data_IF_172147486388
#
_entry.id   IF_172147486388
#
_cell.length_a   1.000
_cell.length_b   1.000
_cell.length_c   1.000
_cell.angle_alpha   90.00
_cell.angle_beta   90.00
_cell.angle_gamma   90.00
#
_symmetry.space_group_name_H-M   'P 1'
#
loop_
_entity.id
_entity.type
_entity.pdbx_description
1 polymer ?
#
# COMPACT_ATOMS: atom_id res chain seq x y z
N UNK A 1 1.34 -0.28 34.55
CA UNK A 1 1.82 -1.35 33.85
C UNK A 1 3.30 -1.57 33.71
N UNK A 2 4.22 -1.39 33.85
CA UNK A 2 5.60 -2.31 34.06
C UNK A 2 5.44 -3.44 35.04
N UNK A 3 4.43 -3.58 35.96
CA UNK A 3 4.65 -4.33 37.41
C UNK A 3 3.81 -5.61 36.72
N UNK A 4 2.80 -5.29 35.93
CA UNK A 4 1.85 -6.06 35.66
C UNK A 4 2.30 -7.08 34.03
N UNK A 5 3.62 -6.14 33.61
CA UNK A 5 4.04 -7.18 32.19
C UNK A 5 4.78 -8.36 32.74
N UNK A 6 5.57 -7.51 33.94
CA UNK A 6 6.40 -8.62 34.57
C UNK A 6 5.82 -9.66 34.93
N UNK A 7 4.46 -9.45 35.41
CA UNK A 7 3.79 -10.64 35.92
C UNK A 7 3.14 -11.80 35.05
N UNK A 8 2.79 -10.89 34.24
CA UNK A 8 2.33 -11.77 32.51
C UNK A 8 3.83 -12.39 31.87
N UNK A 9 4.91 -12.01 32.08
CA UNK A 9 5.96 -12.32 31.56
C UNK A 9 6.56 -13.73 32.66
N UNK A 10 6.77 -13.51 34.02
CA UNK A 10 6.99 -14.62 34.68
C UNK A 10 5.70 -15.81 35.01
N UNK A 11 4.62 -15.28 34.88
CA UNK A 11 3.34 -16.47 34.72
C UNK A 11 3.74 -17.38 33.21
N UNK A 12 3.94 -16.50 32.24
CA UNK A 12 4.14 -17.18 31.09
C UNK A 12 5.65 -18.00 30.99
N UNK A 13 6.70 -17.77 31.82
CA UNK A 13 8.23 -18.42 31.74
C UNK A 13 7.92 -19.39 33.17
N UNK A 14 6.87 -19.48 33.86
CA UNK A 14 6.48 -20.86 34.33
C UNK A 14 5.66 -21.46 34.33
N UNK A 15 4.97 -21.15 32.78
CA UNK A 15 3.91 -22.07 32.29
C UNK A 15 5.00 -22.66 30.99
N UNK A 16 5.94 -21.97 30.79
CA UNK A 16 6.72 -22.25 29.15
C UNK A 16 7.60 -23.88 29.46
N UNK A 17 7.51 -24.24 31.20
CA UNK A 17 8.01 -25.47 31.01
C UNK A 17 7.76 -26.42 30.69
N UNK A 18 6.40 -26.44 30.85
CA UNK A 18 5.19 -27.68 31.24
C UNK A 18 5.03 -28.08 29.39
N UNK A 19 5.97 -29.42 29.36
CA UNK A 19 5.44 -30.01 27.96
C UNK A 19 3.99 -29.88 27.12
N UNK A 20 2.72 -29.65 27.35
CA UNK A 20 1.74 -29.50 27.14
C UNK A 20 1.66 -28.24 26.43
N UNK A 21 2.23 -26.92 27.15
CA UNK A 21 2.50 -25.67 26.76
C UNK A 21 2.99 -25.60 25.38
N UNK A 22 4.41 -26.30 25.36
CA UNK A 22 5.52 -26.34 24.10
C UNK A 22 4.69 -26.86 23.02
N UNK A 23 3.87 -27.89 23.55
CA UNK A 23 3.08 -28.22 21.89
C UNK A 23 2.30 -27.90 21.42
N UNK A 24 1.57 -27.05 22.56
CA UNK A 24 0.48 -26.22 22.59
C UNK A 24 0.58 -25.05 21.01
N UNK A 25 1.89 -24.18 21.52
CA UNK A 25 2.59 -22.78 21.12
C UNK A 25 3.20 -23.43 19.71
N UNK A 26 3.71 -24.84 19.46
CA UNK A 26 4.60 -25.13 18.54
C UNK A 26 3.51 -25.42 17.60
N UNK A 27 2.07 -26.42 17.70
CA UNK A 27 1.38 -26.73 17.03
C UNK A 27 0.44 -25.30 16.55
N UNK A 28 0.65 -24.14 16.96
CA UNK A 28 -0.42 -22.56 16.91
C UNK A 28 0.39 -22.06 16.08
N UNK A 29 2.38 -21.98 16.17
CA UNK A 29 2.94 -21.39 15.49
C UNK A 29 3.07 -22.31 14.08
N UNK A 30 2.84 -23.31 14.04
CA UNK A 30 2.72 -24.37 12.49
C UNK A 30 1.51 -23.76 12.05
N UNK A 31 0.53 -23.99 12.65
CA UNK A 31 -1.18 -23.57 12.23
C UNK A 31 -1.02 -22.23 11.36
N UNK A 32 -0.23 -21.38 11.67
CA UNK A 32 -0.42 -19.94 11.48
C UNK A 32 0.71 -19.50 10.52
N UNK A 33 1.86 -20.31 9.99
CA UNK A 33 2.66 -20.51 9.07
C UNK A 33 1.90 -21.18 8.09
N UNK A 34 1.56 -22.29 8.27
CA UNK A 34 0.77 -23.43 7.42
C UNK A 34 -0.07 -22.39 6.66
N UNK A 35 -1.33 -21.66 7.62
CA UNK A 35 -2.42 -20.41 7.33
C UNK A 35 -1.68 -19.61 5.94
N UNK A 36 -0.50 -19.20 6.66
CA UNK A 36 0.08 -18.02 5.52
C UNK A 36 0.52 -18.14 4.07
N UNK A 37 1.05 -19.66 4.32
CA UNK A 37 1.99 -20.55 3.19
C UNK A 37 0.59 -21.09 2.05
N UNK A 38 -0.68 -21.61 2.47
CA UNK A 38 -1.67 -21.47 1.73
C UNK A 38 -2.25 -20.13 1.01
N UNK A 39 -2.61 -19.72 2.05
CA UNK A 39 -2.74 -17.91 1.80
C UNK A 39 -1.56 -17.23 0.27
N UNK A 40 -0.93 -17.73 0.68
CA UNK A 40 0.00 -16.78 -0.66
C UNK A 40 0.21 -17.98 -1.70
N UNK A 41 0.13 -19.14 -1.55
CA UNK A 41 -0.52 -20.30 -2.91
C UNK A 41 -1.38 -20.06 -3.64
N UNK A 42 -2.62 -19.66 -2.90
CA UNK A 42 -4.10 -19.74 -3.99
C UNK A 42 -4.04 -17.89 -4.24
N UNK A 43 -3.20 -17.20 -3.71
CA UNK A 43 -3.25 -15.56 -4.16
C UNK A 43 -2.47 -16.24 -5.78
N UNK A 44 -1.20 -16.66 -5.22
CA UNK A 44 -0.41 -17.13 -6.51
C UNK A 44 -1.18 -17.65 -7.73
N UNK A 45 -2.10 -18.83 -6.93
CA UNK A 45 -2.79 -19.35 -8.25
C UNK A 45 -4.08 -18.49 -9.10
N UNK A 46 -4.40 -17.61 -7.73
CA UNK A 46 -5.32 -16.92 -8.61
C UNK A 46 -5.04 -15.62 -9.30
N UNK A 47 -3.87 -14.74 -9.68
CA UNK A 47 -3.25 -13.89 -10.48
C UNK A 47 -2.68 -14.61 -11.34
N UNK A 48 -1.95 -15.85 -11.40
CA UNK A 48 -1.92 -16.40 -12.87
C UNK A 48 -3.02 -16.93 -13.49
N UNK A 49 -4.05 -16.95 -13.22
CA UNK A 49 -5.29 -17.05 -13.75
C UNK A 49 -6.07 -15.90 -14.24
N UNK A 50 -5.54 -14.75 -13.69
CA UNK A 50 -6.21 -13.71 -14.37
C UNK A 50 -5.49 -13.37 -15.48
N UNK A 51 -6.62 -13.11 -16.56
CA UNK A 51 -5.83 -12.96 -17.98
C UNK A 51 -5.59 -11.21 -17.84
N UNK A 52 -4.33 -10.55 -18.02
CA UNK A 52 -3.66 -9.86 -18.34
C UNK A 52 -4.91 -9.37 -18.99
N UNK A 53 -5.35 -8.11 -19.55
CA UNK A 53 -5.89 -7.51 -20.57
C UNK A 53 -5.13 -6.94 -21.50
N UNK A 54 -5.53 -7.91 -22.89
CA UNK A 54 -3.62 -7.85 -24.48
C UNK A 54 -4.83 -6.91 -24.56
N UNK A 55 -4.24 -5.56 -24.62
CA UNK A 55 -4.24 -4.37 -26.03
C UNK A 55 -4.43 -5.28 -27.16
N UNK A 56 -6.28 -4.59 -27.35
CA UNK A 56 -6.95 -5.27 -28.45
C UNK A 56 -6.11 -4.66 -30.02
N UNK A 57 -5.63 -5.78 -30.60
CA UNK A 57 -5.10 -5.25 -31.58
C UNK A 57 -5.84 -4.47 -33.03
N UNK A 58 -7.07 -4.51 -32.53
CA UNK A 58 -7.97 -4.03 -33.71
C UNK A 58 -8.38 -2.36 -33.19
N UNK A 59 -7.88 -1.91 -31.86
CA UNK A 59 -8.46 -0.71 -31.77
C UNK A 59 -8.01 0.03 -33.03
N UNK A 60 -8.64 1.10 -33.17
CA UNK A 60 -8.49 1.87 -34.42
C UNK A 60 -7.05 3.43 -33.83
N UNK A 61 -6.50 3.34 -34.76
CA UNK A 61 -5.70 4.16 -34.81
C UNK A 61 -6.25 5.32 -33.78
N UNK A 62 -5.05 5.93 -32.61
CA UNK A 62 -5.44 6.48 -32.12
C UNK A 62 -6.01 7.72 -32.95
N UNK A 63 -7.26 8.38 -33.07
CA UNK A 63 -7.38 9.41 -33.70
C UNK A 63 -6.71 10.67 -33.83
N UNK A 64 -6.63 10.98 -35.07
CA UNK A 64 -5.47 12.52 -35.15
C UNK A 64 -5.90 13.47 -33.88
N UNK A 65 -4.25 13.45 -33.61
CA UNK A 65 -4.70 14.78 -32.01
C UNK A 65 -4.91 15.59 -32.88
N UNK A 66 -6.25 16.12 -31.83
CA UNK A 66 -6.45 17.93 -32.64
C UNK A 66 -5.24 18.82 -32.21
N UNK A 67 -4.49 19.83 -33.96
CA UNK A 67 -3.89 20.16 -33.66
C UNK A 67 -3.48 21.04 -32.40
N UNK A 68 -4.15 21.37 -31.97
CA UNK A 68 -4.08 22.08 -30.08
C UNK A 68 -4.59 21.86 -29.31
N UNK A 69 -4.24 20.69 -28.72
CA UNK A 69 -4.75 19.68 -27.06
C UNK A 69 -3.66 20.45 -26.32
N UNK A 70 -3.74 21.29 -25.02
CA UNK A 70 -2.88 21.07 -23.99
C UNK A 70 -2.23 20.20 -23.76
N UNK A 71 -0.78 20.12 -23.59
CA UNK A 71 -0.44 18.93 -22.77
C UNK A 71 0.01 18.69 -21.65
N UNK A 72 -0.69 17.54 -21.00
CA UNK A 72 -0.88 17.47 -19.25
C UNK A 72 -0.16 16.58 -18.81
N UNK A 73 0.84 17.09 -17.86
CA UNK A 73 1.80 16.15 -16.81
C UNK A 73 1.19 16.00 -15.33
N UNK A 74 1.19 14.85 -15.35
CA UNK A 74 0.86 14.26 -14.12
C UNK A 74 1.80 13.49 -13.70
N UNK A 75 2.62 13.94 -12.37
CA UNK A 75 3.15 13.24 -11.75
C UNK A 75 2.60 12.76 -10.48
N UNK A 76 3.31 11.77 -10.22
CA UNK A 76 2.59 10.90 -8.68
C UNK A 76 4.05 9.98 -8.50
N UNK A 77 4.52 10.52 -7.13
CA UNK A 77 5.42 10.08 -6.47
C UNK A 77 4.98 9.19 -5.08
N UNK A 78 5.58 7.93 -5.68
CA UNK A 78 5.11 6.21 -4.82
C UNK A 78 5.49 6.78 -3.11
N UNK A 79 4.96 6.18 -2.48
CA UNK A 79 5.20 6.66 -1.29
C UNK A 79 5.26 7.99 -0.20
N UNK A 80 5.30 8.77 -1.41
CA UNK A 80 5.45 10.19 -0.69
C UNK A 80 4.76 10.77 0.22
N UNK A 81 4.48 11.13 1.44
CA UNK A 81 4.12 11.46 1.98
C UNK A 81 3.31 13.31 2.17
N UNK A 82 2.48 13.71 2.81
CA UNK A 82 2.43 15.24 2.76
C UNK A 82 3.43 16.21 3.68
N UNK A 83 3.43 16.78 2.73
CA UNK A 83 4.98 18.19 3.53
C UNK A 83 4.51 18.50 4.90
N UNK A 84 3.62 18.01 5.51
CA UNK A 84 2.84 18.39 6.73
C UNK A 84 3.19 17.34 7.67
N UNK A 85 3.09 16.12 7.20
CA UNK A 85 3.29 14.92 7.70
C UNK A 85 4.96 14.72 7.57
N UNK A 86 5.22 14.72 6.66
CA UNK A 86 6.85 14.21 7.28
C UNK A 86 7.44 15.18 7.66
N UNK A 87 7.39 16.04 7.98
CA UNK A 87 8.03 17.41 8.83
C UNK A 87 7.83 16.79 10.15
N UNK A 88 6.24 16.39 10.31
CA UNK A 88 6.05 15.79 11.92
C UNK A 88 6.32 14.52 12.33
N UNK A 89 6.78 13.77 11.47
CA UNK A 89 7.35 12.60 11.44
C UNK A 89 8.77 12.35 11.65
N UNK A 90 9.14 12.51 10.39
CA UNK A 90 10.66 12.44 10.19
C UNK A 90 11.65 13.85 10.72
N UNK A 91 11.12 15.16 10.76
CA UNK A 91 11.95 16.16 10.74
C UNK A 91 12.08 16.89 9.35
N UNK A 92 12.21 16.38 7.94
CA UNK A 92 12.06 16.74 7.07
C UNK A 92 11.66 17.75 6.45
N UNK A 93 12.02 19.08 6.19
CA UNK A 93 11.09 20.21 5.31
C UNK A 93 10.57 19.74 3.28
N UNK A 94 9.63 19.00 3.43
CA UNK A 94 9.42 19.05 1.75
C UNK A 94 9.10 20.43 0.82
N UNK A 95 8.77 21.81 2.18
CA UNK A 95 8.50 22.64 1.42
C UNK A 95 9.12 23.05 0.41
N UNK A 96 10.60 23.55 0.37
CA UNK A 96 11.20 23.80 -0.68
C UNK A 96 11.15 23.37 -2.01
N UNK A 97 11.03 21.92 -2.02
CA UNK A 97 10.55 21.19 -3.26
C UNK A 97 8.89 21.09 -3.68
N UNK A 98 8.54 21.74 -2.94
CA UNK A 98 7.00 22.13 -3.60
C UNK A 98 7.00 23.07 -3.82
N UNK A 99 7.65 24.33 -3.05
CA UNK A 99 7.28 25.81 -3.95
C UNK A 99 8.49 25.50 -4.95
N UNK A 100 9.20 24.64 -5.43
CA UNK A 100 9.40 24.78 -6.94
C UNK A 100 8.70 24.48 -7.79
N UNK A 101 8.19 23.17 -7.29
CA UNK A 101 6.72 22.79 -8.36
C UNK A 101 5.52 23.95 -8.40
N UNK A 102 5.38 24.48 -7.70
CA UNK A 102 4.55 25.48 -7.71
C UNK A 102 5.04 26.75 -8.69
N UNK A 103 6.36 26.99 -8.66
CA UNK A 103 6.94 28.27 -8.97
C UNK A 103 7.27 28.01 -10.56
N UNK A 104 7.17 26.49 -11.01
CA UNK A 104 6.89 26.09 -12.56
C UNK A 104 5.32 25.92 -13.25
N UNK A 105 4.69 26.50 -12.26
CA UNK A 105 3.55 25.97 -12.17
C UNK A 105 2.10 24.60 -12.16
N UNK A 106 2.93 24.03 -11.67
CA UNK A 106 2.51 22.78 -11.18
C UNK A 106 1.64 23.11 -9.63
N UNK A 107 0.52 22.52 -9.95
CA UNK A 107 -0.52 22.50 -8.63
C UNK A 107 -0.49 21.28 -7.29
N UNK A 108 0.30 21.62 -6.58
CA UNK A 108 0.23 20.76 -5.17
C UNK A 108 -0.91 21.13 -4.22
N UNK A 109 -1.36 19.89 -4.26
CA UNK A 109 -2.64 20.40 -3.45
C UNK A 109 -2.52 19.99 -1.89
N UNK A 110 -2.57 21.05 -0.60
CA UNK A 110 -2.31 21.12 0.81
C UNK A 110 -3.17 19.63 1.35
N UNK A 111 -4.09 19.77 1.02
CA UNK A 111 -5.42 18.64 0.93
C UNK A 111 -5.84 17.89 0.48
N UNK A 112 -4.95 16.74 -0.07
CA UNK A 112 -5.55 15.90 -1.14
C UNK A 112 -5.01 14.16 -0.22
N UNK A 113 -6.24 13.67 -0.69
CA UNK A 113 -6.36 12.38 -0.03
C UNK A 113 -6.50 11.11 -1.34
N UNK A 114 -5.61 10.22 -0.80
CA UNK A 114 -5.79 9.00 -1.42
C UNK A 114 -6.83 7.77 -1.41
N UNK A 115 -7.30 7.23 -2.72
CA UNK A 115 -8.69 6.69 -2.40
C UNK A 115 -8.15 5.65 -1.51
N UNK A 116 -7.06 4.70 -1.58
CA UNK A 116 -6.71 3.36 -1.23
C UNK A 116 -5.05 3.69 -0.42
N UNK A 117 -4.78 2.99 0.68
CA UNK A 117 -3.49 3.28 1.08
C UNK A 117 -2.45 1.89 0.63
N UNK A 118 -2.67 1.57 -0.79
CA UNK A 118 -1.96 0.58 -1.63
C UNK A 118 -2.25 0.95 -3.01
N UNK A 119 -0.77 1.36 -3.73
CA UNK A 119 -0.63 2.18 -4.77
C UNK A 119 -1.62 1.19 -5.86
N UNK A 120 -1.70 0.62 -5.54
CA UNK A 120 -2.20 -0.71 -6.76
C UNK A 120 -3.77 -0.64 -6.74
N UNK A 121 -4.16 0.43 -5.75
CA UNK A 121 -5.43 0.79 -5.19
C UNK A 121 -5.71 2.41 -5.88
N UNK A 122 -4.86 2.74 -5.19
CA UNK A 122 -4.91 3.93 -5.55
C UNK A 122 -5.11 4.55 -6.61
N UNK A 123 -3.62 3.64 -7.67
CA UNK A 123 -3.95 4.70 -8.95
C UNK A 123 -4.87 3.83 -10.24
N UNK A 124 -5.42 3.04 -9.52
CA UNK A 124 -6.78 2.36 -10.57
C UNK A 124 -7.69 2.95 -10.25
N UNK A 125 -8.11 3.87 -8.81
CA UNK A 125 -9.00 4.15 -8.99
C UNK A 125 -9.25 5.49 -9.41
N UNK A 126 -7.96 6.13 -9.34
CA UNK A 126 -7.64 7.43 -9.58
C UNK A 126 -8.02 7.25 -11.26
N UNK A 127 -7.23 6.28 -11.82
CA UNK A 127 -7.09 6.54 -13.62
C UNK A 127 -8.55 6.11 -13.98
N UNK A 128 -9.26 4.93 -13.11
CA UNK A 128 -10.74 5.08 -13.76
C UNK A 128 -11.95 5.64 -13.02
N UNK A 129 -11.34 6.97 -12.57
CA UNK A 129 -12.00 7.55 -11.78
C UNK A 129 -13.37 6.40 -11.19
N UNK A 130 -13.57 5.60 -10.26
CA UNK A 130 -13.90 4.93 -9.64
C UNK A 130 -13.69 4.01 -8.85
N UNK A 131 -14.19 3.15 -7.75
CA UNK A 131 -14.03 2.51 -6.84
C UNK A 131 -13.93 0.99 -7.04
N UNK A 132 -12.84 0.60 -6.97
CA UNK A 132 -12.99 -1.03 -7.95
C UNK A 132 -13.00 -2.20 -7.11
N UNK A 133 -14.10 -1.59 -5.66
CA UNK A 133 -14.59 -2.34 -4.96
C UNK A 133 -16.00 -2.25 -4.07
N UNK A 134 -16.48 -0.88 -4.65
CA UNK A 134 -17.32 -0.43 -4.27
C UNK A 134 -18.74 -0.64 -5.75
#
# INVERSE_FOLDING_TARGET
>A
WAAATSLAIWGVWRLADRPWFRWGTSIFIGVLVITQAVSLGAYRMWVAGADVPTVDPGLPPVAAVPASRPDVWWFVLDMMGRPDQVQLHTGADLRPFVDDLERHGFVVPDESWVSYPRTVFSLSSTLAMGYPFL
#
